data_IF_661951578079
#
_entry.id   IF_661951578079
#
_cell.length_a   1.000
_cell.length_b   1.000
_cell.length_c   1.000
_cell.angle_alpha   90.00
_cell.angle_beta   90.00
_cell.angle_gamma   90.00
#
_symmetry.space_group_name_H-M   'P 1'
#
loop_
_entity.id
_entity.type
_entity.pdbx_description
1 polymer ?
#
# COMPACT_ATOMS: atom_id res chain seq x y z
N UNK A 1 10.18 -67.72 10.16
CA UNK A 1 8.62 -66.98 9.50
C UNK A 1 9.16 -65.93 9.40
N UNK A 2 9.76 -64.81 8.38
CA UNK A 2 10.22 -63.47 8.68
C UNK A 2 8.92 -62.79 8.18
N UNK A 3 8.74 -61.67 8.95
CA UNK A 3 7.63 -60.67 9.00
C UNK A 3 7.86 -59.66 7.56
N UNK A 4 7.14 -59.82 6.45
CA UNK A 4 7.51 -59.14 5.23
C UNK A 4 6.29 -57.83 5.88
N UNK A 5 7.37 -56.38 5.88
CA UNK A 5 7.25 -55.00 6.51
C UNK A 5 6.21 -54.26 5.11
N UNK A 6 5.22 -53.91 5.84
CA UNK A 6 4.31 -53.78 4.78
C UNK A 6 4.34 -51.97 4.87
N UNK A 7 5.15 -51.59 3.86
CA UNK A 7 5.41 -50.08 3.10
C UNK A 7 3.91 -49.52 3.13
N UNK A 8 3.51 -48.07 3.99
CA UNK A 8 2.79 -47.80 2.92
C UNK A 8 2.82 -46.42 3.19
N UNK A 9 3.14 -45.59 1.75
CA UNK A 9 3.50 -44.22 1.30
C UNK A 9 2.07 -43.31 1.76
N UNK A 10 2.67 -42.63 2.48
CA UNK A 10 1.61 -41.69 2.71
C UNK A 10 2.33 -40.21 2.43
N UNK A 11 1.35 -40.55 1.05
CA UNK A 11 1.45 -39.04 0.13
C UNK A 11 0.19 -38.24 0.37
N UNK A 12 0.14 -37.10 0.84
CA UNK A 12 -0.74 -36.53 1.10
C UNK A 12 -0.26 -34.62 1.11
N UNK A 13 -0.27 -34.07 0.22
CA UNK A 13 0.23 -32.81 0.37
C UNK A 13 -0.93 -31.77 0.98
N UNK A 14 -0.06 -30.82 1.53
CA UNK A 14 -0.63 -29.70 2.07
C UNK A 14 0.28 -28.56 2.23
N UNK A 15 0.47 -28.23 1.11
CA UNK A 15 0.72 -26.87 0.58
C UNK A 15 0.26 -25.64 1.42
N UNK A 16 0.87 -25.44 2.66
CA UNK A 16 0.58 -24.29 3.18
C UNK A 16 1.41 -23.13 2.56
N UNK A 17 0.37 -22.27 2.02
CA UNK A 17 0.93 -20.95 1.27
C UNK A 17 1.24 -20.29 2.25
N UNK A 18 2.91 -19.92 1.67
CA UNK A 18 3.90 -18.60 2.35
C UNK A 18 3.03 -17.68 2.79
N UNK A 19 2.62 -17.46 4.32
CA UNK A 19 1.96 -16.11 4.89
C UNK A 19 3.58 -15.51 5.29
N UNK A 20 3.92 -15.10 4.21
CA UNK A 20 5.04 -13.51 4.12
C UNK A 20 3.80 -12.67 4.73
N UNK A 21 4.19 -12.92 5.80
CA UNK A 21 3.85 -11.22 6.61
C UNK A 21 4.71 -10.36 6.61
N UNK A 22 4.17 -9.37 5.51
CA UNK A 22 4.98 -8.19 4.68
C UNK A 22 4.61 -7.19 6.41
N UNK A 23 5.31 -7.77 7.22
CA UNK A 23 5.12 -6.90 8.16
C UNK A 23 6.03 -6.06 7.64
N UNK A 24 5.72 -4.61 6.68
CA UNK A 24 6.15 -3.10 7.02
C UNK A 24 6.63 -2.59 7.99
N UNK A 25 6.93 -3.00 8.74
CA UNK A 25 7.50 -2.17 9.96
C UNK A 25 8.41 -0.43 9.91
N UNK A 26 7.37 0.24 8.97
CA UNK A 26 8.60 1.32 8.51
C UNK A 26 7.76 2.31 9.39
N UNK A 27 8.10 2.16 10.74
CA UNK A 27 7.56 3.34 11.77
C UNK A 27 8.75 4.55 11.52
N UNK A 28 8.17 5.41 10.54
CA UNK A 28 8.53 6.43 10.81
C UNK A 28 6.79 7.03 11.57
N UNK A 29 7.23 7.97 12.80
CA UNK A 29 6.24 8.32 13.87
C UNK A 29 4.69 7.66 13.87
N UNK A 30 5.16 6.29 14.36
CA UNK A 30 3.48 5.84 14.89
C UNK A 30 2.63 5.45 13.94
N UNK A 31 2.83 5.67 13.14
CA UNK A 31 1.67 5.25 12.23
C UNK A 31 1.64 3.81 11.55
N UNK A 32 0.65 2.42 11.74
CA UNK A 32 0.75 1.47 10.89
C UNK A 32 -0.23 1.74 9.82
N UNK A 33 0.65 1.81 8.35
CA UNK A 33 0.05 1.74 7.19
C UNK A 33 -0.18 0.01 6.97
N UNK A 34 -1.91 0.14 7.48
CA UNK A 34 -2.79 -1.24 7.09
C UNK A 34 -3.46 -1.20 5.67
N UNK A 35 -2.94 -2.07 4.36
CA UNK A 35 -3.85 -2.21 3.27
C UNK A 35 -2.93 -2.47 1.89
N UNK A 36 -3.12 -1.40 0.62
CA UNK A 36 -2.05 -1.42 0.18
C UNK A 36 -0.87 -0.74 0.55
N UNK A 37 0.08 -1.60 1.14
CA UNK A 37 1.93 -1.13 1.62
C UNK A 37 2.51 -0.64 0.46
N UNK A 38 2.41 -1.29 -0.47
CA UNK A 38 2.68 -1.25 -1.94
C UNK A 38 2.61 0.68 -2.36
N UNK A 39 1.45 1.45 -1.88
CA UNK A 39 1.16 2.65 -1.94
C UNK A 39 1.34 3.82 -0.59
N UNK A 40 2.16 2.86 0.23
CA UNK A 40 2.26 4.21 1.86
C UNK A 40 2.91 5.20 1.17
N UNK A 41 3.58 5.34 0.42
CA UNK A 41 4.12 6.38 -0.31
C UNK A 41 3.67 7.65 -0.08
N UNK A 42 2.50 7.13 -0.36
CA UNK A 42 1.56 8.34 -0.66
C UNK A 42 0.91 9.43 0.40
N UNK A 43 0.80 7.33 1.56
CA UNK A 43 0.01 8.19 3.09
C UNK A 43 1.01 8.38 4.03
N UNK A 44 2.32 8.16 3.78
CA UNK A 44 3.66 9.07 4.22
C UNK A 44 3.85 10.30 4.24
N UNK A 45 3.70 10.65 2.54
CA UNK A 45 3.32 12.30 2.10
C UNK A 45 2.43 12.91 3.16
N UNK A 46 1.08 12.55 3.11
CA UNK A 46 0.41 12.70 3.98
C UNK A 46 0.78 12.71 5.34
N UNK A 47 1.19 12.37 6.01
CA UNK A 47 1.44 12.27 7.59
C UNK A 47 2.88 12.91 7.69
N UNK A 48 3.53 13.57 7.03
CA UNK A 48 4.66 14.57 7.01
C UNK A 48 4.37 15.87 6.35
N UNK A 49 3.27 15.75 5.68
CA UNK A 49 2.57 17.15 4.89
C UNK A 49 3.64 17.33 3.58
N UNK A 50 4.55 16.27 2.62
CA UNK A 50 5.25 16.81 2.43
C UNK A 50 5.05 16.73 0.50
N UNK A 51 4.85 17.84 0.29
CA UNK A 51 4.33 18.04 -1.80
C UNK A 51 5.60 17.24 -2.06
N UNK A 52 6.86 17.25 -1.86
CA UNK A 52 8.20 16.53 -2.76
C UNK A 52 8.05 15.10 -2.77
N UNK A 53 7.90 14.89 -0.65
CA UNK A 53 7.89 13.36 -1.16
C UNK A 53 6.38 12.45 -1.83
N UNK A 54 5.49 13.27 -1.95
CA UNK A 54 4.12 13.21 -2.55
C UNK A 54 4.40 12.56 -4.16
N UNK A 55 5.52 14.10 -4.53
CA UNK A 55 5.36 13.87 -6.41
C UNK A 55 6.18 12.93 -6.28
N UNK A 56 7.39 12.77 -5.40
CA UNK A 56 8.38 11.44 -5.86
C UNK A 56 7.68 10.25 -5.87
N UNK A 57 6.84 10.02 -5.06
CA UNK A 57 5.50 9.07 -5.63
C UNK A 57 4.70 8.67 -6.17
N UNK A 58 4.31 9.68 -6.70
CA UNK A 58 3.53 9.95 -8.41
C UNK A 58 4.94 9.51 -9.34
N UNK A 59 6.15 9.60 -9.11
CA UNK A 59 6.65 9.30 -10.16
C UNK A 59 7.01 7.84 -10.21
N UNK A 60 7.37 7.23 -9.01
CA UNK A 60 7.76 6.05 -8.89
C UNK A 60 6.56 5.41 -9.72
N UNK A 61 5.22 5.34 -9.70
CA UNK A 61 4.28 4.50 -9.91
C UNK A 61 3.71 5.14 -11.33
N UNK A 62 4.31 5.78 -12.12
CA UNK A 62 3.89 5.78 -13.65
C UNK A 62 4.15 4.74 -14.13
N UNK A 63 3.34 4.21 -15.05
CA UNK A 63 3.57 3.02 -15.79
C UNK A 63 2.93 2.16 -14.55
N UNK A 64 2.70 2.11 -13.79
CA UNK A 64 2.35 1.02 -12.35
C UNK A 64 0.48 1.48 -11.90
N UNK A 65 -0.11 2.96 -11.78
CA UNK A 65 -0.85 3.22 -11.20
C UNK A 65 -1.97 3.94 -13.13
N UNK A 66 -0.72 4.11 -13.38
CA UNK A 66 -1.21 5.32 -14.79
C UNK A 66 0.10 6.00 -15.84
N UNK A 67 -0.26 5.81 -16.88
CA UNK A 67 0.29 5.97 -18.37
C UNK A 67 1.40 7.82 -17.94
N UNK A 68 0.81 8.39 -17.12
CA UNK A 68 1.22 9.91 -16.61
C UNK A 68 1.12 10.22 -15.11
N UNK A 69 2.27 11.01 -14.70
CA UNK A 69 1.93 11.50 -13.48
C UNK A 69 0.28 12.68 -13.59
N UNK A 70 -0.26 12.55 -14.05
CA UNK A 70 -1.45 13.93 -14.47
C UNK A 70 -2.39 12.03 -14.09
N UNK A 71 -2.72 11.25 -14.73
CA UNK A 71 -3.67 10.17 -14.41
C UNK A 71 -3.15 9.68 -13.59
N UNK A 72 -1.99 8.99 -12.75
CA UNK A 72 -1.33 8.58 -11.25
C UNK A 72 -1.86 9.77 -10.41
N UNK A 73 -2.05 10.97 -10.52
CA UNK A 73 -2.59 12.16 -9.30
C UNK A 73 -4.24 11.69 -9.81
N UNK A 74 -4.81 11.53 -10.79
CA UNK A 74 -6.25 11.33 -10.72
C UNK A 74 -6.63 10.25 -10.17
N UNK A 75 -5.86 9.03 -10.30
CA UNK A 75 -6.58 7.68 -9.57
C UNK A 75 -6.17 7.76 -8.25
N UNK A 76 -5.11 8.32 -7.76
CA UNK A 76 -4.78 8.39 -6.25
C UNK A 76 -5.63 9.33 -5.72
N UNK A 77 -6.11 10.23 -6.16
CA UNK A 77 -6.80 11.20 -5.25
C UNK A 77 -8.58 10.43 -5.75
N UNK A 78 -9.00 9.75 -6.48
CA UNK A 78 -10.41 9.74 -6.15
C UNK A 78 -11.00 8.91 -5.37
N UNK A 79 -11.76 8.69 -5.17
CA UNK A 79 -12.87 8.40 -3.43
C UNK A 79 -11.95 6.58 -3.44
N UNK A 80 -12.45 5.77 -4.46
CA UNK A 80 -11.82 4.49 -4.91
C UNK A 80 -10.71 4.54 -4.15
N UNK A 81 -9.42 5.59 -4.69
CA UNK A 81 -8.05 5.44 -5.59
C UNK A 81 -7.39 4.97 -3.90
N UNK A 82 -6.27 5.55 -3.65
CA UNK A 82 -5.27 5.02 -2.85
C UNK A 82 -5.52 5.08 -1.65
N UNK A 83 -6.46 4.35 -0.53
CA UNK A 83 -6.58 4.35 0.74
C UNK A 83 -5.42 4.54 2.01
N UNK A 84 -5.88 5.34 3.17
CA UNK A 84 -4.59 5.73 4.09
C UNK A 84 -5.79 5.14 5.26
N UNK A 85 -5.58 4.20 6.07
CA UNK A 85 -6.23 3.67 7.36
C UNK A 85 -7.72 4.01 6.77
N UNK A 86 -7.76 3.31 5.98
CA UNK A 86 -9.39 3.03 5.35
C UNK A 86 -10.54 4.16 4.90
N UNK A 87 -10.04 5.76 4.59
CA UNK A 87 -10.79 6.85 3.63
C UNK A 87 -9.51 7.04 2.87
N UNK A 88 -9.77 7.59 1.77
CA UNK A 88 -9.45 8.30 1.50
C UNK A 88 -7.93 8.92 0.83
N UNK A 89 -7.26 9.19 0.33
CA UNK A 89 -5.88 9.94 0.06
C UNK A 89 -6.50 11.67 0.60
N UNK A 90 -7.72 12.23 0.20
CA UNK A 90 -7.72 13.45 0.30
C UNK A 90 -8.93 13.43 1.66
N UNK A 91 -9.43 12.70 1.29
CA UNK A 91 -10.24 12.98 3.09
C UNK A 91 -8.77 12.48 4.42
N UNK A 92 -7.69 11.47 4.15
CA UNK A 92 -6.93 11.68 5.22
C UNK A 92 -6.18 12.82 5.00
N UNK A 93 -5.79 13.19 4.29
CA UNK A 93 -5.20 14.75 3.99
C UNK A 93 -5.85 15.71 5.22
N UNK A 94 -7.00 16.02 5.03
CA UNK A 94 -8.07 16.80 5.80
C UNK A 94 -8.01 16.61 6.96
N UNK A 95 -8.02 15.34 7.29
CA UNK A 95 -7.86 14.50 8.35
C UNK A 95 -7.14 14.90 9.89
N UNK A 96 -5.97 15.34 8.80
CA UNK A 96 -4.48 14.95 9.59
C UNK A 96 -3.93 16.56 9.30
N UNK A 97 -4.93 17.44 9.29
CA UNK A 97 -4.23 19.21 8.99
C UNK A 97 -3.00 18.95 7.52
N UNK A 98 -2.84 18.23 6.94
CA UNK A 98 -2.04 18.15 6.01
C UNK A 98 -1.83 19.51 4.64
N UNK A 99 -2.47 20.62 5.10
CA UNK A 99 -2.56 21.53 3.89
C UNK A 99 -2.12 21.60 2.78
N UNK A 100 -0.87 21.29 3.04
CA UNK A 100 0.14 21.13 1.49
C UNK A 100 -0.74 20.43 0.71
N UNK A 101 -0.73 19.42 1.36
CA UNK A 101 -0.84 17.74 0.75
C UNK A 101 -2.28 17.84 -0.01
N UNK A 102 -3.30 18.36 0.94
CA UNK A 102 -4.33 18.36 0.81
C UNK A 102 -4.40 19.72 -0.86
N UNK A 103 -4.12 20.34 -0.28
CA UNK A 103 -4.32 22.01 -1.26
C UNK A 103 -3.41 21.13 -2.27
N UNK A 104 -2.51 20.57 -2.60
CA UNK A 104 -2.19 19.76 -4.07
C UNK A 104 -2.67 18.71 -4.62
N UNK A 105 -3.45 18.05 -3.93
CA UNK A 105 -4.72 17.04 -4.57
C UNK A 105 -5.76 17.43 -5.17
N UNK A 106 -6.27 18.56 -4.27
CA UNK A 106 -7.55 19.46 -4.79
C UNK A 106 -7.43 20.09 -5.93
N UNK A 107 -6.20 21.20 -5.80
CA UNK A 107 -5.72 22.15 -7.03
C UNK A 107 -6.08 21.58 -8.22
N UNK A 108 -6.38 20.40 -8.95
CA UNK A 108 -6.00 19.57 -9.82
C UNK A 108 -6.93 18.54 -9.93
N UNK A 109 -8.27 18.34 -8.96
CA UNK A 109 -9.23 17.28 -9.18
C UNK A 109 -10.06 17.94 -9.76
#
# INVERSE_FOLDING_TARGET
MTKVIKSTIAAAVLAVMGVSTASADVTAEGVRFTGDTEFAGFCKAVVKDDVRLLRSSVSRNIGLIGASQREVLKVVSAKDGVTCNGVSLVEFSQSRDASNVYQFLTARS
#
